data_IF_134221997584
#
_entry.id   IF_134221997584
#
_cell.length_a   1.000
_cell.length_b   1.000
_cell.length_c   1.000
_cell.angle_alpha   90.00
_cell.angle_beta   90.00
_cell.angle_gamma   90.00
#
_symmetry.space_group_name_H-M   'P 1'
#
loop_
_entity.id
_entity.type
_entity.pdbx_description
1 polymer ?
#
# COMPACT_ATOMS: atom_id res chain seq x y z
N UNK A 1 18.19 49.91 -16.12
CA UNK A 1 20.25 50.36 -16.54
C UNK A 1 20.09 49.30 -17.19
N UNK A 2 20.41 49.37 -18.33
CA UNK A 2 20.70 48.18 -19.69
C UNK A 2 22.45 48.19 -19.50
N UNK A 3 23.57 46.77 -19.18
CA UNK A 3 24.87 47.35 -19.13
C UNK A 3 24.94 46.64 -20.52
N UNK A 4 25.27 47.05 -21.28
CA UNK A 4 26.07 46.78 -22.89
C UNK A 4 27.36 46.43 -21.95
N UNK A 5 27.33 44.52 -23.32
CA UNK A 5 28.82 44.22 -22.94
C UNK A 5 29.54 44.04 -24.07
N UNK A 6 30.15 45.23 -24.88
CA UNK A 6 30.90 44.73 -25.40
C UNK A 6 31.89 44.09 -26.10
N UNK A 7 31.83 43.60 -26.94
CA UNK A 7 32.50 42.00 -27.52
C UNK A 7 33.66 42.47 -28.19
N UNK A 8 35.12 42.21 -27.69
CA UNK A 8 36.23 42.34 -28.43
C UNK A 8 37.03 41.17 -29.03
N UNK A 9 36.63 41.37 -30.17
CA UNK A 9 36.89 39.62 -31.26
C UNK A 9 38.58 40.58 -30.99
N UNK A 10 39.53 39.87 -30.90
CA UNK A 10 41.24 39.60 -31.19
C UNK A 10 41.58 38.95 -32.21
N UNK A 11 42.02 39.06 -33.31
CA UNK A 11 42.06 38.20 -34.15
C UNK A 11 43.53 38.29 -34.68
N UNK A 12 44.48 36.80 -34.08
CA UNK A 12 46.03 36.73 -34.47
C UNK A 12 45.95 35.74 -35.92
N UNK A 13 46.49 35.76 -36.50
CA UNK A 13 46.94 34.96 -37.89
C UNK A 13 48.13 34.55 -38.00
N UNK A 14 48.25 33.35 -37.85
CA UNK A 14 49.37 32.41 -37.72
C UNK A 14 49.49 31.51 -39.50
N UNK A 15 50.45 31.63 -40.02
CA UNK A 15 51.31 31.79 -41.77
C UNK A 15 50.53 30.26 -42.15
N UNK A 16 49.95 29.04 -41.46
CA UNK A 16 49.66 27.57 -41.73
C UNK A 16 48.59 27.93 -41.76
N UNK A 17 47.68 28.47 -42.78
CA UNK A 17 46.06 28.26 -43.26
C UNK A 17 45.35 27.23 -42.53
N UNK A 18 45.17 27.65 -41.79
CA UNK A 18 43.84 25.97 -40.32
C UNK A 18 43.41 27.22 -40.06
N UNK A 19 41.86 27.18 -40.39
CA UNK A 19 41.26 27.58 -38.78
C UNK A 19 40.74 26.93 -37.85
N UNK A 20 41.48 27.42 -37.18
CA UNK A 20 41.18 26.38 -35.63
C UNK A 20 40.46 27.78 -34.91
N UNK A 21 39.03 27.37 -34.97
CA UNK A 21 38.17 28.69 -33.27
C UNK A 21 38.59 27.94 -32.30
N UNK A 22 38.86 29.12 -31.53
CA UNK A 22 39.44 28.47 -30.19
C UNK A 22 38.63 29.73 -28.96
N UNK A 23 37.63 29.11 -28.78
CA UNK A 23 36.72 30.06 -27.98
C UNK A 23 36.95 30.02 -26.44
N UNK A 24 37.81 31.54 -26.16
CA UNK A 24 37.94 31.29 -24.27
C UNK A 24 36.38 32.05 -23.94
N UNK A 25 35.82 30.85 -23.90
CA UNK A 25 34.65 31.45 -22.68
C UNK A 25 34.61 30.84 -21.26
N UNK A 26 34.55 31.79 -20.46
CA UNK A 26 34.58 32.03 -18.85
C UNK A 26 33.24 31.01 -18.66
N UNK A 27 33.89 30.51 -17.61
CA UNK A 27 32.81 29.36 -16.69
C UNK A 27 31.85 30.03 -15.84
N UNK A 28 30.54 30.27 -16.50
CA UNK A 28 29.65 30.70 -15.54
C UNK A 28 29.21 29.51 -14.69
N UNK A 29 28.97 29.91 -13.20
CA UNK A 29 28.52 29.26 -12.71
C UNK A 29 27.57 29.21 -12.25
N UNK A 30 26.31 27.94 -12.52
CA UNK A 30 25.20 28.20 -12.63
C UNK A 30 24.69 28.01 -11.27
N UNK A 31 24.18 28.78 -10.74
CA UNK A 31 23.45 28.72 -9.18
C UNK A 31 22.62 27.65 -9.00
N UNK A 32 22.05 27.00 -7.82
CA UNK A 32 21.37 26.51 -7.23
C UNK A 32 20.12 26.39 -7.78
N UNK A 33 18.95 26.13 -8.46
CA UNK A 33 17.89 25.95 -8.84
C UNK A 33 17.49 24.92 -9.25
N UNK A 34 17.94 23.43 -8.51
CA UNK A 34 17.74 22.27 -8.39
C UNK A 34 16.59 21.93 -7.54
N UNK A 35 16.31 22.70 -6.37
CA UNK A 35 15.63 21.86 -5.00
C UNK A 35 13.98 22.24 -5.07
N UNK A 36 13.35 23.10 -5.62
CA UNK A 36 12.37 23.41 -5.62
C UNK A 36 11.46 22.49 -6.68
N UNK A 37 12.12 21.91 -7.93
CA UNK A 37 11.39 21.15 -8.29
C UNK A 37 11.40 19.62 -7.83
N UNK A 38 12.55 19.32 -7.15
CA UNK A 38 11.69 17.86 -6.23
C UNK A 38 11.01 18.19 -5.77
N UNK A 39 10.64 19.17 -4.32
CA UNK A 39 9.68 19.36 -3.94
C UNK A 39 8.27 19.17 -4.59
N UNK A 40 8.12 20.14 -4.72
CA UNK A 40 6.67 19.82 -6.09
C UNK A 40 6.36 18.48 -6.41
N UNK A 41 7.35 17.77 -6.59
CA UNK A 41 6.91 15.84 -7.07
C UNK A 41 6.47 15.29 -5.70
N UNK A 42 7.37 15.58 -5.04
CA UNK A 42 6.99 14.87 -3.51
C UNK A 42 5.57 14.76 -2.89
N UNK A 43 4.73 16.34 -3.17
CA UNK A 43 3.00 16.64 -2.68
C UNK A 43 2.73 16.04 -4.00
N UNK A 44 3.18 15.26 -5.10
CA UNK A 44 2.21 14.96 -6.77
C UNK A 44 1.54 13.41 -5.99
N UNK A 45 2.65 13.01 -5.28
CA UNK A 45 2.26 11.45 -5.21
C UNK A 45 0.80 11.76 -3.95
N UNK A 46 0.81 12.48 -3.17
CA UNK A 46 0.03 12.20 -1.63
C UNK A 46 -1.04 13.04 -2.29
N UNK A 47 -0.99 14.14 -2.95
CA UNK A 47 -2.20 14.46 -3.35
C UNK A 47 -3.17 13.43 -4.53
N UNK A 48 -2.10 12.35 -5.47
CA UNK A 48 -2.80 11.78 -6.17
C UNK A 48 -3.51 10.42 -5.22
N UNK A 49 -2.82 10.67 -4.18
CA UNK A 49 -3.65 9.01 -3.30
C UNK A 49 -4.75 9.74 -2.45
N UNK A 50 -4.53 11.22 -2.20
CA UNK A 50 -6.32 12.27 -1.64
C UNK A 50 -6.99 11.83 -2.42
N UNK A 51 -6.81 12.30 -3.60
CA UNK A 51 -8.02 12.70 -4.68
C UNK A 51 -8.08 10.83 -5.24
N UNK A 52 -7.75 10.09 -4.90
CA UNK A 52 -8.04 8.34 -5.19
C UNK A 52 -8.84 8.14 -4.37
N UNK A 53 -8.52 8.60 -2.99
CA UNK A 53 -9.40 7.99 -1.70
C UNK A 53 -10.62 8.83 -1.92
N UNK A 54 -10.57 10.20 -2.16
CA UNK A 54 -12.04 10.99 -2.55
C UNK A 54 -12.97 10.07 -3.51
N UNK A 55 -12.29 9.89 -4.80
CA UNK A 55 -13.20 9.10 -5.50
C UNK A 55 -13.63 7.66 -5.89
N UNK A 56 -12.99 7.40 -4.65
CA UNK A 56 -13.70 5.78 -4.20
C UNK A 56 -14.01 5.97 -2.75
N UNK A 57 -15.19 6.64 -2.27
CA UNK A 57 -15.39 6.25 -0.23
C UNK A 57 -15.09 4.70 -0.06
N UNK A 58 -14.61 4.59 0.93
CA UNK A 58 -14.52 3.43 1.07
C UNK A 58 -16.21 2.33 1.70
N UNK A 59 -16.49 0.88 0.66
CA UNK A 59 -17.37 0.58 1.30
C UNK A 59 -18.18 0.29 2.90
N UNK A 60 -19.02 0.37 3.00
CA UNK A 60 -19.65 -0.50 4.51
C UNK A 60 -19.13 -1.88 4.91
N UNK A 61 -18.44 -2.18 5.87
CA UNK A 61 -18.24 -2.98 6.39
C UNK A 61 -19.68 -4.15 6.87
N UNK A 62 -19.75 -5.10 5.86
CA UNK A 62 -21.12 -5.81 5.89
C UNK A 62 -20.36 -7.34 6.03
N UNK A 63 -21.18 -8.02 7.32
CA UNK A 63 -20.71 -9.42 7.77
C UNK A 63 -21.08 -10.11 6.65
N UNK A 64 -20.68 -11.42 6.77
CA UNK A 64 -20.96 -12.02 5.58
C UNK A 64 -21.92 -12.89 5.56
N UNK A 65 -23.22 -13.00 6.49
CA UNK A 65 -24.14 -13.39 6.91
C UNK A 65 -25.48 -12.45 6.72
N UNK A 66 -24.76 -11.04 6.44
CA UNK A 66 -26.23 -10.10 5.84
C UNK A 66 -25.58 -9.90 4.54
N UNK A 67 -24.69 -10.42 3.69
CA UNK A 67 -24.35 -10.09 2.27
C UNK A 67 -25.26 -9.87 1.75
N UNK A 68 -26.72 -10.94 2.02
CA UNK A 68 -28.01 -11.35 0.52
C UNK A 68 -28.26 -9.65 0.79
N UNK A 69 -28.91 -9.26 1.65
CA UNK A 69 -29.61 -7.48 1.74
C UNK A 69 -28.74 -6.94 1.34
N UNK A 70 -27.81 -7.00 1.43
CA UNK A 70 -26.90 -5.23 0.95
C UNK A 70 -26.72 -5.13 -0.54
N UNK A 71 -27.37 -3.88 -0.38
CA UNK A 71 -27.70 -3.02 -1.93
C UNK A 71 -26.54 -2.07 -2.07
N UNK A 72 -25.80 -2.49 -3.20
CA UNK A 72 -24.47 -2.04 -3.65
C UNK A 72 -23.38 -2.35 -3.47
N UNK A 73 -21.98 -1.76 -3.31
CA UNK A 73 -20.98 -2.13 -2.89
C UNK A 73 -21.01 -2.42 -1.39
N UNK A 74 -20.24 -3.99 -0.86
CA UNK A 74 -20.13 -4.07 -0.05
C UNK A 74 -18.41 -4.60 0.57
N UNK A 75 -17.54 -3.83 1.75
CA UNK A 75 -16.50 -4.54 2.16
C UNK A 75 -16.90 -5.94 2.92
N UNK A 76 -16.20 -6.68 2.88
CA UNK A 76 -16.31 -7.98 3.73
C UNK A 76 -14.46 -8.28 4.45
N UNK A 77 -15.12 -8.75 5.58
CA UNK A 77 -13.64 -9.45 5.99
C UNK A 77 -13.70 -10.59 6.77
N UNK A 78 -13.22 -11.63 6.73
CA UNK A 78 -12.73 -13.18 6.81
C UNK A 78 -11.78 -13.99 6.67
N UNK A 79 -11.77 -14.89 7.21
CA UNK A 79 -10.40 -15.93 7.29
C UNK A 79 -10.28 -16.57 5.71
N UNK A 80 -9.87 -16.87 4.84
CA UNK A 80 -9.03 -17.75 3.39
C UNK A 80 -9.64 -19.43 3.97
N UNK A 81 -10.47 -19.75 4.13
CA UNK A 81 -10.41 -21.42 3.99
C UNK A 81 -10.00 -22.32 2.87
N UNK A 82 -10.40 -21.75 1.62
CA UNK A 82 -10.03 -22.41 0.70
C UNK A 82 -9.43 -21.09 -0.69
N UNK A 83 -8.40 -21.41 -1.34
CA UNK A 83 -8.10 -21.22 -2.23
C UNK A 83 -8.04 -21.71 -4.02
N UNK A 84 -8.47 -21.27 -4.70
CA UNK A 84 -8.32 -22.33 -5.84
C UNK A 84 -7.36 -22.06 -6.73
N UNK A 85 -7.08 -23.14 -8.04
CA UNK A 85 -5.83 -22.36 -8.62
C UNK A 85 -6.31 -21.40 -9.19
N UNK A 86 -5.31 -20.69 -10.03
CA UNK A 86 -5.71 -19.55 -11.14
C UNK A 86 -6.13 -19.96 -12.38
N UNK A 87 -7.37 -19.43 -12.94
CA UNK A 87 -7.60 -19.90 -14.03
C UNK A 87 -7.85 -18.72 -15.34
N UNK A 88 -7.13 -19.35 -16.03
CA UNK A 88 -7.36 -17.95 -17.59
C UNK A 88 -8.90 -18.62 -18.12
N UNK A 89 -9.46 -17.33 -18.52
CA UNK A 89 -10.66 -17.40 -18.59
C UNK A 89 -10.65 -16.27 -20.14
N UNK A 90 -11.21 -16.84 -21.11
CA UNK A 90 -11.12 -15.98 -22.82
C UNK A 90 -12.32 -15.37 -22.87
N UNK A 91 -12.31 -14.04 -23.27
CA UNK A 91 -13.64 -13.55 -23.66
C UNK A 91 -13.05 -12.65 -25.11
N UNK A 92 -13.64 -13.63 -25.96
CA UNK A 92 -13.50 -13.01 -27.27
C UNK A 92 -12.03 -12.77 -27.45
N UNK A 93 -11.49 -11.81 -27.89
CA UNK A 93 -9.61 -12.17 -27.90
C UNK A 93 -8.65 -11.85 -26.57
N UNK A 94 -9.43 -11.83 -25.30
CA UNK A 94 -8.94 -11.15 -24.21
C UNK A 94 -8.52 -12.32 -23.37
N UNK A 95 -7.69 -12.53 -22.46
CA UNK A 95 -8.04 -13.58 -21.37
C UNK A 95 -7.59 -12.43 -20.11
N UNK A 96 -8.32 -12.98 -19.09
CA UNK A 96 -8.33 -12.60 -18.26
C UNK A 96 -8.29 -13.99 -17.06
N UNK A 97 -7.04 -13.46 -16.12
CA UNK A 97 -6.91 -14.33 -15.07
C UNK A 97 -8.15 -14.12 -14.24
N UNK A 98 -8.73 -15.49 -13.13
CA UNK A 98 -9.50 -15.65 -12.55
C UNK A 98 -9.37 -16.48 -11.26
N UNK A 99 -9.47 -16.27 -9.86
CA UNK A 99 -9.54 -17.01 -9.00
C UNK A 99 -10.54 -17.13 -7.77
N UNK A 100 -11.55 -18.00 -7.97
CA UNK A 100 -12.11 -18.44 -6.42
C UNK A 100 -11.86 -18.78 -5.09
N UNK A 101 -12.50 -18.02 -4.19
CA UNK A 101 -11.73 -18.01 -2.80
C UNK A 101 -12.85 -18.11 -1.67
N UNK A 102 -12.77 -19.36 -0.57
CA UNK A 102 -14.09 -19.52 0.00
C UNK A 102 -13.41 -18.23 1.26
N UNK A 103 -14.01 -17.36 1.84
CA UNK A 103 -14.14 -16.74 2.97
C UNK A 103 -15.45 -17.26 3.87
N UNK A 104 -14.54 -17.09 4.69
CA UNK A 104 -14.91 -17.77 6.61
C UNK A 104 -15.45 -16.34 7.77
N UNK A 105 -16.33 -16.16 8.07
CA UNK A 105 -16.64 -15.77 9.37
C UNK A 105 -17.65 -16.07 10.23
N UNK A 106 -16.72 -16.56 11.48
CA UNK A 106 -17.60 -17.46 12.07
C UNK A 106 -18.37 -18.93 11.70
N UNK A 107 -19.24 -19.05 11.31
CA UNK A 107 -20.01 -20.34 10.93
C UNK A 107 -20.51 -19.75 9.44
N UNK A 108 -20.21 -18.75 8.88
CA UNK A 108 -20.90 -18.37 7.46
C UNK A 108 -20.13 -18.66 6.70
N UNK A 109 -19.91 -19.37 5.42
CA UNK A 109 -18.88 -19.28 4.37
C UNK A 109 -19.75 -18.97 3.39
N UNK A 110 -18.65 -17.88 2.66
CA UNK A 110 -19.08 -17.27 0.99
C UNK A 110 -17.89 -17.51 0.27
N UNK A 111 -18.31 -17.47 -1.10
CA UNK A 111 -17.55 -17.83 -2.54
C UNK A 111 -17.43 -16.52 -3.05
N UNK A 112 -16.05 -16.19 -2.74
CA UNK A 112 -15.67 -14.66 -3.45
C UNK A 112 -14.88 -15.20 -5.03
N UNK A 113 -15.27 -14.69 -5.62
CA UNK A 113 -15.00 -14.59 -7.23
C UNK A 113 -13.99 -13.26 -8.13
N UNK A 114 -12.60 -13.73 -7.65
CA UNK A 114 -11.49 -12.43 -7.93
C UNK A 114 -10.95 -12.66 -9.42
N UNK A 115 -10.90 -11.54 -9.88
CA UNK A 115 -11.38 -11.16 -11.58
C UNK A 115 -9.45 -10.36 -11.47
N UNK A 116 -8.65 -10.68 -12.76
CA UNK A 116 -7.55 -9.33 -13.32
C UNK A 116 -6.56 -9.59 -12.09
N UNK A 117 -6.46 -8.35 -11.23
CA UNK A 117 -5.46 -8.00 -10.95
C UNK A 117 -5.44 -8.80 -9.19
N UNK A 118 -6.97 -8.52 -9.24
CA UNK A 118 -7.20 -9.26 -7.75
C UNK A 118 -7.37 -10.58 -7.49
N UNK A 119 -7.38 -11.67 -8.42
CA UNK A 119 -6.81 -12.70 -8.98
C UNK A 119 -5.21 -13.25 -8.49
N UNK A 120 -4.39 -12.16 -8.75
CA UNK A 120 -2.82 -12.45 -8.64
C UNK A 120 -2.25 -11.77 -7.31
N UNK A 121 -3.79 -11.31 -6.12
CA UNK A 121 -2.99 -10.28 -5.15
C UNK A 121 -1.95 -11.20 -3.96
N UNK A 122 -0.78 -11.29 -3.78
CA UNK A 122 -0.12 -11.81 -3.31
C UNK A 122 -0.63 -11.83 -1.66
N UNK A 123 -1.49 -10.74 -1.46
CA UNK A 123 -1.98 -10.96 -0.09
C UNK A 123 -2.43 -12.35 0.59
N UNK A 124 -3.10 -12.83 -0.56
CA UNK A 124 -4.37 -14.07 -0.79
C UNK A 124 -3.20 -15.74 -0.29
N UNK A 125 -3.29 -16.12 1.16
CA UNK A 125 -2.91 -17.27 1.63
C UNK A 125 -4.04 -18.02 2.48
N UNK A 126 -4.05 -19.17 2.74
CA UNK A 126 -4.77 -19.67 3.11
C UNK A 126 -4.82 -19.82 4.89
N UNK A 127 -5.63 -19.63 5.61
CA UNK A 127 -5.72 -19.58 7.53
C UNK A 127 -5.47 -18.20 7.29
N UNK A 128 -5.13 -17.38 6.14
CA UNK A 128 -4.83 -15.34 6.37
C UNK A 128 -6.43 -14.98 6.54
N UNK A 129 -6.22 -13.97 7.35
CA UNK A 129 -7.57 -13.01 7.53
C UNK A 129 -7.63 -12.07 6.74
N UNK A 130 -8.69 -11.41 5.54
CA UNK A 130 -8.71 -10.41 4.67
C UNK A 130 -9.85 -9.69 4.81
N UNK A 131 -9.42 -8.71 4.21
CA UNK A 131 -10.56 -7.37 4.41
C UNK A 131 -10.70 -7.16 2.54
N UNK A 132 -11.63 -7.27 2.29
CA UNK A 132 -11.92 -6.80 0.53
C UNK A 132 -13.05 -5.98 0.56
N UNK A 133 -12.80 -5.02 -0.07
CA UNK A 133 -13.79 -3.87 -0.50
C UNK A 133 -14.04 -3.96 -1.74
N UNK A 134 -15.31 -3.07 -1.73
CA UNK A 134 -15.68 -2.73 -2.98
C UNK A 134 -16.35 -4.30 -4.03
N UNK A 135 -16.87 -5.28 -3.70
CA UNK A 135 -17.22 -6.50 -4.01
C UNK A 135 -18.80 -6.22 -4.38
N UNK A 136 -19.40 -6.76 -5.17
CA UNK A 136 -20.68 -6.91 -6.16
C UNK A 136 -21.31 -7.66 -5.76
N UNK A 137 -22.14 -8.28 -4.55
CA UNK A 137 -22.63 -9.18 -4.46
C UNK A 137 -23.80 -9.71 -5.76
N UNK A 138 -23.59 -11.00 -6.08
CA UNK A 138 -24.11 -11.92 -7.24
C UNK A 138 -25.00 -13.22 -6.39
N UNK A 139 -26.12 -13.26 -7.08
CA UNK A 139 -26.94 -14.13 -6.60
C UNK A 139 -26.52 -15.32 -8.14
N UNK A 140 -26.31 -16.14 -8.45
CA UNK A 140 -26.41 -17.18 -9.14
C UNK A 140 -27.61 -18.53 -8.99
N UNK A 141 -27.47 -19.36 -9.86
CA UNK A 141 -28.03 -20.68 -9.36
C UNK A 141 -27.31 -21.39 -8.76
N UNK A 142 -26.59 -21.86 -8.05
CA UNK A 142 -25.43 -22.29 -6.86
C UNK A 142 -25.00 -21.29 -5.84
N UNK A 143 -25.80 -20.53 -5.82
CA UNK A 143 -26.30 -19.72 -4.50
C UNK A 143 -25.66 -18.30 -4.34
N UNK A 144 -25.44 -17.60 -3.81
CA UNK A 144 -24.83 -15.92 -3.10
C UNK A 144 -23.56 -16.25 -3.11
N UNK A 145 -22.81 -15.26 -4.60
CA UNK A 145 -21.70 -15.18 -4.16
C UNK A 145 -21.09 -13.70 -4.87
N UNK A 146 -19.75 -13.86 -3.95
CA UNK A 146 -19.37 -12.31 -4.09
C UNK A 146 -18.41 -12.04 -5.17
N UNK A 147 -18.50 -10.92 -6.01
CA UNK A 147 -17.63 -10.66 -7.14
C UNK A 147 -16.79 -9.30 -7.25
N UNK A 148 -14.98 -9.67 -7.38
CA UNK A 148 -14.36 -8.60 -6.96
C UNK A 148 -14.87 -7.52 -8.68
N UNK A 149 -14.59 -5.96 -8.25
CA UNK A 149 -14.42 -5.05 -8.95
C UNK A 149 -13.69 -4.73 -9.80
N UNK A 150 -13.39 -3.93 -11.09
CA UNK A 150 -12.26 -2.65 -10.97
C UNK A 150 -11.83 -1.79 -9.74
N UNK A 151 -12.37 -1.80 -8.48
CA UNK A 151 -12.34 -0.89 -7.51
C UNK A 151 -11.91 -1.52 -6.12
N UNK A 152 -12.23 -3.11 -6.36
CA UNK A 152 -11.67 -3.95 -5.59
C UNK A 152 -10.37 -3.96 -4.97
N UNK A 153 -9.84 -3.72 -3.21
CA UNK A 153 -8.92 -3.35 -2.73
C UNK A 153 -8.66 -4.83 -1.77
N UNK A 154 -7.81 -5.55 -1.77
CA UNK A 154 -7.35 -6.57 -0.75
C UNK A 154 -6.75 -6.39 0.81
N UNK A 155 -6.60 -5.93 1.58
CA UNK A 155 -6.00 -5.98 2.64
C UNK A 155 -5.98 -6.97 3.41
N UNK A 156 -4.36 -7.16 3.87
CA UNK A 156 -4.21 -8.31 5.10
C UNK A 156 -4.65 -7.78 6.63
N UNK A 157 -5.69 -8.24 7.29
CA UNK A 157 -5.99 -7.71 8.71
C UNK A 157 -5.15 -8.46 9.30
N UNK A 158 -4.23 -8.37 9.82
CA UNK A 158 -3.31 -8.95 11.07
C UNK A 158 -4.28 -9.17 12.13
N UNK A 159 -4.56 -10.19 12.66
CA UNK A 159 -4.98 -10.34 13.94
C UNK A 159 -4.11 -9.25 14.91
N UNK A 160 -4.84 -8.50 15.69
CA UNK A 160 -3.72 -7.95 16.82
C UNK A 160 -4.30 -9.40 17.50
N UNK A 161 -3.21 -10.35 17.70
CA UNK A 161 -3.05 -11.33 18.74
C UNK A 161 -3.00 -10.63 20.20
N UNK A 162 -4.11 -10.56 21.19
CA UNK A 162 -4.66 -9.85 22.28
C UNK A 162 -3.78 -11.34 23.03
N UNK A 163 -2.34 -11.11 23.09
CA UNK A 163 -2.07 -12.09 24.08
C UNK A 163 -2.15 -11.89 25.49
N UNK A 164 -2.16 -12.86 26.44
CA UNK A 164 -2.19 -12.47 28.06
C UNK A 164 -0.91 -12.29 28.29
N UNK A 165 -0.39 -10.99 28.84
CA UNK A 165 0.57 -11.49 29.73
C UNK A 165 0.45 -12.21 31.04
N UNK A 166 1.63 -12.78 31.18
CA UNK A 166 1.28 -14.12 32.52
C UNK A 166 2.34 -13.22 33.40
N UNK A 167 3.67 -12.65 32.85
CA UNK A 167 4.82 -12.33 34.06
C UNK A 167 5.06 -10.90 33.53
N UNK A 168 5.84 -10.39 34.10
CA UNK A 168 6.73 -8.92 33.91
C UNK A 168 7.59 -9.01 34.24
N UNK A 169 9.10 -8.72 34.03
CA UNK A 169 10.21 -8.93 34.62
C UNK A 169 11.44 -7.55 33.74
N UNK A 170 11.57 -6.92 34.69
CA UNK A 170 12.19 -5.89 34.71
C UNK A 170 14.18 -6.47 33.93
N UNK A 171 14.18 -5.64 33.05
CA UNK A 171 15.95 -6.19 32.31
C UNK A 171 17.14 -5.57 33.39
N UNK A 172 17.28 -6.10 33.53
CA UNK A 172 18.98 -5.50 35.04
C UNK A 172 19.40 -4.60 33.75
N UNK A 173 19.75 -5.03 32.27
CA UNK A 173 20.92 -4.10 31.70
C UNK A 173 20.13 -2.75 31.45
N UNK A 174 19.05 -2.68 31.05
CA UNK A 174 18.16 -1.48 30.15
C UNK A 174 16.64 -1.21 31.01
N UNK A 175 17.29 -0.21 31.82
CA UNK A 175 16.26 0.68 32.72
C UNK A 175 15.42 1.31 31.55
N UNK A 176 13.91 1.01 32.22
CA UNK A 176 12.55 1.22 30.89
C UNK A 176 12.26 0.22 30.19
N UNK A 177 12.85 -0.70 30.45
CA UNK A 177 12.70 -1.94 29.68
C UNK A 177 11.93 -3.01 30.31
N UNK A 178 10.95 -3.96 29.75
CA UNK A 178 9.97 -4.71 30.37
C UNK A 178 10.06 -5.86 29.42
N UNK A 179 10.37 -7.10 30.18
CA UNK A 179 10.20 -8.39 29.22
C UNK A 179 9.34 -9.13 29.90
N UNK A 180 7.77 -9.20 28.66
CA UNK A 180 6.58 -9.43 28.88
C UNK A 180 6.83 -10.85 28.38
N UNK A 181 6.47 -12.19 29.54
CA UNK A 181 6.10 -13.64 29.44
C UNK A 181 4.61 -13.66 28.88
N UNK A 182 4.71 -14.13 27.68
CA UNK A 182 3.50 -14.29 27.17
C UNK A 182 3.01 -15.63 27.39
N UNK A 183 1.68 -15.76 26.99
CA UNK A 183 0.54 -17.26 27.17
C UNK A 183 1.41 -18.41 26.88
N UNK A 184 2.39 -18.35 25.68
CA UNK A 184 2.96 -19.66 24.83
C UNK A 184 4.49 -19.34 25.09
N UNK A 185 4.77 -19.13 26.70
CA UNK A 185 6.57 -19.44 27.10
C UNK A 185 7.29 -18.42 26.31
N UNK A 186 6.62 -17.91 25.41
CA UNK A 186 7.12 -16.46 24.55
C UNK A 186 7.62 -15.46 25.25
N UNK A 187 9.10 -14.53 25.29
CA UNK A 187 9.24 -13.48 26.00
C UNK A 187 9.15 -12.19 24.80
N UNK A 188 8.57 -11.37 25.08
CA UNK A 188 8.59 -9.68 23.95
C UNK A 188 9.32 -8.84 24.88
N UNK A 189 10.10 -8.23 24.40
CA UNK A 189 11.01 -7.23 25.27
C UNK A 189 9.80 -5.35 24.90
N UNK A 190 9.64 -5.21 25.82
CA UNK A 190 8.98 -3.87 25.26
C UNK A 190 9.47 -2.47 26.15
N UNK A 191 9.73 -1.80 25.25
CA UNK A 191 9.95 0.22 25.45
C UNK A 191 9.12 0.57 26.04
N UNK A 192 9.85 1.44 27.22
CA UNK A 192 9.15 2.55 28.39
C UNK A 192 7.93 3.30 27.86
N UNK A 193 8.21 3.76 26.39
CA UNK A 193 7.05 4.84 25.75
C UNK A 193 6.15 3.81 25.29
N UNK A 194 5.55 2.40 25.25
CA UNK A 194 4.71 1.24 24.96
C UNK A 194 3.97 1.19 26.56
N UNK A 195 4.60 1.16 27.64
CA UNK A 195 4.14 0.81 28.83
C UNK A 195 3.64 2.15 29.37
N UNK A 196 4.45 2.74 29.45
CA UNK A 196 3.89 4.36 30.57
C UNK A 196 2.43 4.60 30.39
N UNK A 197 1.54 4.79 29.18
CA UNK A 197 0.59 5.39 28.99
C UNK A 197 -0.58 4.18 29.43
N UNK A 198 -0.50 3.26 29.70
CA UNK A 198 -0.90 1.76 30.34
C UNK A 198 -0.99 2.18 31.73
N UNK A 199 0.11 2.30 32.48
CA UNK A 199 0.49 2.37 33.89
C UNK A 199 -0.37 3.98 34.11
N UNK A 200 -0.55 5.08 33.69
CA UNK A 200 -0.99 5.95 33.83
C UNK A 200 -2.63 6.00 33.55
N UNK A 201 -2.85 4.97 33.29
CA UNK A 201 -4.48 4.72 32.83
C UNK A 201 -4.58 3.35 34.17
N UNK A 202 -3.97 2.72 34.97
CA UNK A 202 -4.50 2.34 36.41
C UNK A 202 -4.35 2.70 37.46
N UNK A 203 -3.54 4.30 37.36
CA UNK A 203 -3.31 5.09 38.63
C UNK A 203 -4.76 6.13 38.79
#
# INVERSE_FOLDING_TARGET
MVAEQSRVVAWEFDASGGRELRFKGTRLKRHKERDDVFSKRANTQELKQQAEALCRPLSPLTPLSSCSDAKGRVTVEGEVIELSTLRKITKGKDVFPMRNIKLQQGDTQLLLCLWREASVDKKLQIGGRIKVSHLKVTQSGYGMQLQSTNFSRIEKVSSEDVVGAFGVMDVEDEPGTLNLLLDEGRTVTIAEALWTPIEQLLN
#
